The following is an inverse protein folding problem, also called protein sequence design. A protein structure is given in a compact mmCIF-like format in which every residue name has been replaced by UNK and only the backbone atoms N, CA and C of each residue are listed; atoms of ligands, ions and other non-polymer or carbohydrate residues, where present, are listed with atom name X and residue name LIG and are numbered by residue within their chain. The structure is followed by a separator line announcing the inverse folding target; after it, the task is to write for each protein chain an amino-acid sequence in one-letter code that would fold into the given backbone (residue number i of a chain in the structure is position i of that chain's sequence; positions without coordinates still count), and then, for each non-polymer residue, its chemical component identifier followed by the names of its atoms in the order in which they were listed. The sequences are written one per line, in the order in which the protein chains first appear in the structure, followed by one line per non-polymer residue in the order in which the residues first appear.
data_IF_918612209612
#
_entry.id   IF_918612209612
#
_cell.length_a   1.000
_cell.length_b   1.000
_cell.length_c   1.000
_cell.angle_alpha   90.00
_cell.angle_beta   90.00
_cell.angle_gamma   90.00
#
_symmetry.space_group_name_H-M   'P 1'
#
loop_
_entity.id
_entity.type
_entity.pdbx_description
1 polymer ?
#
# COMPACT_ATOMS: atom_id res chain seq x y z
N UNK A 1 -17.06 -9.92 18.22
CA UNK A 1 -16.20 -9.24 16.89
C UNK A 1 -15.48 -10.69 15.79
N UNK A 2 -14.32 -11.09 16.16
CA UNK A 2 -13.83 -12.00 15.14
C UNK A 2 -14.70 -13.14 15.03
N UNK A 3 -15.80 -13.59 15.82
CA UNK A 3 -16.57 -14.85 14.85
C UNK A 3 -17.13 -14.10 13.96
N UNK A 4 -18.20 -12.94 14.14
CA UNK A 4 -18.62 -12.63 12.99
C UNK A 4 -17.73 -12.63 11.91
N UNK A 5 -16.56 -12.19 11.87
CA UNK A 5 -15.91 -11.98 10.36
C UNK A 5 -15.11 -13.03 10.54
N UNK A 6 -14.55 -13.94 11.27
CA UNK A 6 -14.53 -15.40 10.58
C UNK A 6 -15.52 -16.26 9.81
N UNK A 7 -16.52 -15.75 10.42
CA UNK A 7 -17.96 -16.69 9.91
C UNK A 7 -18.17 -15.63 8.51
N UNK A 8 -18.03 -14.82 8.41
CA UNK A 8 -18.21 -14.13 7.07
C UNK A 8 -16.88 -14.11 6.16
N UNK A 9 -15.86 -14.26 5.91
CA UNK A 9 -14.62 -14.76 5.53
C UNK A 9 -14.35 -15.79 5.25
N UNK A 10 -14.62 -17.43 6.01
CA UNK A 10 -14.33 -18.62 5.94
C UNK A 10 -15.85 -18.56 5.30
N UNK A 11 -17.40 -18.21 5.63
CA UNK A 11 -18.23 -18.33 5.14
C UNK A 11 -18.02 -18.25 3.25
N UNK A 12 -16.90 -17.60 2.69
CA UNK A 12 -16.72 -17.31 1.17
C UNK A 12 -16.48 -18.91 0.24
N UNK A 13 -16.16 -19.02 -0.79
CA UNK A 13 -15.92 -19.57 -1.51
C UNK A 13 -14.20 -19.78 -1.21
N UNK A 14 -14.25 -21.28 -2.03
CA UNK A 14 -12.74 -21.86 -1.55
C UNK A 14 -11.82 -21.21 -1.39
N UNK A 15 -11.55 -20.26 -3.20
CA UNK A 15 -10.82 -19.42 -3.62
C UNK A 15 -10.28 -18.21 -2.47
N UNK A 16 -11.65 -17.89 -1.47
CA UNK A 16 -10.86 -16.92 -0.71
C UNK A 16 -10.11 -17.09 0.54
N UNK A 17 -10.51 -18.81 0.71
CA UNK A 17 -10.09 -19.07 1.93
C UNK A 17 -8.55 -19.23 1.59
N UNK A 18 -8.06 -20.00 0.29
CA UNK A 18 -6.90 -19.59 0.05
C UNK A 18 -6.25 -18.31 -0.23
N UNK A 19 -6.62 -17.35 -0.81
CA UNK A 19 -6.10 -15.99 -0.82
C UNK A 19 -5.66 -15.54 0.57
N UNK A 20 -6.73 -16.02 1.38
CA UNK A 20 -6.38 -15.30 2.83
C UNK A 20 -5.11 -16.46 3.37
N UNK A 21 -5.20 -17.28 3.07
CA UNK A 21 -3.87 -18.02 3.74
C UNK A 21 -2.66 -18.08 3.29
N UNK A 22 -2.36 -18.11 1.41
CA UNK A 22 -1.31 -17.36 0.83
C UNK A 22 -0.85 -16.24 1.25
N UNK A 23 -1.82 -15.25 1.69
CA UNK A 23 -1.65 -14.05 1.96
C UNK A 23 -1.20 -13.79 3.46
N UNK A 24 -1.66 -14.48 4.38
CA UNK A 24 -1.10 -14.32 5.93
C UNK A 24 0.17 -15.59 5.99
N UNK A 25 0.15 -16.50 5.08
CA UNK A 25 1.70 -17.09 5.02
C UNK A 25 3.08 -16.67 4.67
N UNK A 26 2.91 -15.89 3.27
CA UNK A 26 3.27 -14.87 2.53
C UNK A 26 3.72 -13.62 3.95
N UNK A 27 2.71 -12.93 4.40
CA UNK A 27 2.88 -12.02 5.21
C UNK A 27 4.07 -12.41 6.50
N UNK A 28 3.67 -13.54 7.29
CA UNK A 28 4.14 -14.05 8.03
C UNK A 28 5.83 -14.46 7.65
N UNK A 29 6.02 -15.42 6.69
CA UNK A 29 7.07 -15.70 6.23
C UNK A 29 8.20 -14.74 5.89
N UNK A 30 7.87 -13.92 5.10
CA UNK A 30 8.64 -12.47 4.68
C UNK A 30 8.93 -11.72 6.19
N UNK A 31 8.03 -11.44 6.86
CA UNK A 31 8.12 -10.30 8.20
C UNK A 31 9.27 -11.35 8.91
N UNK A 32 9.14 -12.84 9.15
CA UNK A 32 10.23 -13.25 10.07
C UNK A 32 11.90 -13.73 9.12
N UNK A 33 11.78 -13.70 7.82
CA UNK A 33 13.27 -13.21 7.19
C UNK A 33 13.55 -11.84 6.65
N UNK A 34 12.64 -11.16 7.08
CA UNK A 34 13.27 -9.45 7.15
C UNK A 34 13.66 -9.34 8.09
N UNK A 35 13.05 -10.05 9.99
CA UNK A 35 13.60 -9.49 11.01
C UNK A 35 14.65 -10.44 11.31
N UNK A 36 15.11 -11.44 10.81
CA UNK A 36 16.40 -12.04 10.62
C UNK A 36 17.66 -11.06 9.89
N UNK A 37 17.38 -10.40 8.94
CA UNK A 37 17.99 -9.60 7.73
C UNK A 37 18.49 -8.34 8.52
N UNK A 38 17.50 -7.95 8.89
CA UNK A 38 17.38 -6.23 10.14
C UNK A 38 18.23 -6.62 11.54
N UNK A 39 18.10 -7.95 11.68
CA UNK A 39 18.69 -8.17 13.06
C UNK A 39 20.42 -8.09 12.70
N UNK A 40 20.52 -9.02 11.23
CA UNK A 40 21.92 -9.20 10.74
C UNK A 40 22.66 -7.23 10.58
N UNK A 41 21.93 -6.88 9.76
CA UNK A 41 22.41 -5.45 9.32
C UNK A 41 22.53 -4.19 10.63
N UNK A 42 21.26 -4.46 11.64
CA UNK A 42 21.48 -3.69 12.72
C UNK A 42 22.99 -4.07 13.45
N UNK A 43 23.24 -5.56 13.76
CA UNK A 43 24.81 -5.71 14.19
C UNK A 43 25.64 -4.99 13.69
N UNK A 44 25.43 -5.16 12.36
CA UNK A 44 26.60 -4.63 11.15
C UNK A 44 26.52 -3.13 11.44
N UNK A 45 25.96 -2.57 11.64
CA UNK A 45 25.35 -0.66 11.93
C UNK A 45 26.06 -0.47 13.23
N UNK A 46 25.72 -1.28 14.26
CA UNK A 46 25.91 -1.09 15.69
C UNK A 46 27.50 -1.20 15.78
N UNK A 47 28.47 -1.88 14.87
CA UNK A 47 29.76 -2.48 15.36
C UNK A 47 30.45 -1.37 14.28
N UNK A 48 29.79 -0.90 13.38
CA UNK A 48 30.21 0.79 12.56
C UNK A 48 30.31 1.87 13.11
N UNK A 49 29.61 2.08 14.16
CA UNK A 49 29.14 3.43 14.84
C UNK A 49 30.45 3.40 15.88
N UNK A 50 31.18 2.48 16.62
CA UNK A 50 32.33 2.19 17.27
C UNK A 50 33.81 2.91 17.05
N UNK A 51 33.67 2.79 15.41
CA UNK A 51 34.54 3.17 14.60
C UNK A 51 34.82 5.07 14.45
N UNK A 52 34.00 5.27 15.00
CA UNK A 52 33.26 7.17 14.99
C UNK A 52 34.67 7.57 15.58
N UNK A 53 34.76 7.20 16.83
CA UNK A 53 35.81 8.28 17.74
C UNK A 53 36.76 8.17 17.02
N UNK A 54 37.48 7.17 16.33
CA UNK A 54 38.55 6.52 15.64
C UNK A 54 38.96 7.69 14.69
N UNK A 55 37.86 8.27 14.05
CA UNK A 55 38.06 8.88 12.30
C UNK A 55 37.47 10.06 12.80
N UNK A 56 37.07 10.65 13.97
CA UNK A 56 36.88 12.10 14.11
C UNK A 56 37.72 13.14 14.04
N UNK A 57 39.01 12.99 14.43
CA UNK A 57 40.09 13.92 13.74
C UNK A 57 40.57 13.75 12.52
N UNK A 58 40.41 13.27 11.28
CA UNK A 58 40.23 13.26 10.31
C UNK A 58 39.41 12.97 8.99
N UNK A 59 39.00 14.59 8.44
CA UNK A 59 38.01 15.28 7.94
C UNK A 59 37.69 14.47 6.62
N UNK A 60 38.63 13.69 6.22
CA UNK A 60 38.03 12.96 4.82
C UNK A 60 37.41 11.50 5.29
N UNK A 61 38.20 10.95 6.30
CA UNK A 61 37.64 9.61 6.65
C UNK A 61 36.05 10.07 7.61
N UNK A 62 36.06 10.74 8.05
CA UNK A 62 34.97 11.43 9.11
C UNK A 62 33.23 11.45 8.01
N UNK A 63 33.78 12.21 6.45
CA UNK A 63 33.36 12.17 5.45
C UNK A 63 32.73 10.86 5.25
N UNK A 64 33.54 9.78 4.76
CA UNK A 64 33.69 8.27 4.31
C UNK A 64 33.08 7.67 5.37
N UNK A 65 33.12 7.79 6.63
CA UNK A 65 32.36 6.89 7.66
C UNK A 65 30.85 7.45 7.59
N UNK A 66 30.45 8.94 7.33
CA UNK A 66 29.21 9.32 7.72
C UNK A 66 28.46 8.68 6.56
N UNK A 67 28.58 8.22 5.75
CA UNK A 67 28.21 8.02 4.22
C UNK A 67 27.68 6.73 4.44
N UNK A 68 28.88 5.78 4.65
CA UNK A 68 28.59 4.66 5.23
C UNK A 68 27.99 3.98 5.96
N UNK A 69 27.76 4.87 7.19
CA UNK A 69 27.02 5.43 8.23
C UNK A 69 25.34 5.56 8.03
N UNK A 70 25.06 6.71 7.38
CA UNK A 70 23.75 6.73 6.62
C UNK A 70 23.34 5.36 5.69
N UNK A 71 24.22 5.01 5.21
CA UNK A 71 23.53 4.32 3.96
C UNK A 71 23.05 3.11 5.15
N UNK A 72 23.53 2.36 6.01
CA UNK A 72 23.49 0.90 6.50
C UNK A 72 22.63 1.52 7.57
N UNK A 73 22.26 2.65 7.86
CA UNK A 73 21.44 3.10 8.55
C UNK A 73 19.91 3.30 7.62
N UNK A 74 20.13 3.78 7.04
CA UNK A 74 18.85 4.08 5.54
C UNK A 74 18.23 1.95 4.99
N UNK A 75 19.47 1.22 5.02
CA UNK A 75 19.05 0.23 4.56
C UNK A 75 17.89 -0.50 5.94
N UNK A 76 18.59 -0.38 6.96
CA UNK A 76 17.14 -0.87 9.00
C UNK A 76 15.99 -0.20 8.19
N UNK A 77 15.91 0.82 7.86
CA UNK A 77 14.50 2.09 7.23
C UNK A 77 13.91 0.71 6.38
N UNK A 78 14.66 0.37 5.37
CA UNK A 78 13.55 -0.15 4.10
C UNK A 78 13.42 -1.68 4.61
N UNK A 79 13.59 -2.58 5.28
CA UNK A 79 13.75 -3.73 6.09
C UNK A 79 12.14 -3.52 6.63
N UNK A 80 12.49 -2.37 7.68
CA UNK A 80 10.92 -2.31 8.47
C UNK A 80 10.05 -1.86 8.04
N UNK A 81 10.04 -0.74 6.41
CA UNK A 81 8.91 -0.55 5.48
C UNK A 81 8.25 -2.03 4.98
N UNK A 82 9.38 -2.56 4.57
CA UNK A 82 9.50 -3.66 3.64
C UNK A 82 8.05 -5.14 4.85
N UNK A 83 8.68 -4.60 6.38
CA UNK A 83 8.01 -5.36 7.16
C UNK A 83 6.32 -5.06 7.35
N UNK A 84 6.17 -3.88 7.50
CA UNK A 84 5.18 -2.79 7.49
C UNK A 84 3.97 -2.79 5.97
N UNK A 85 4.79 -3.62 5.06
CA UNK A 85 3.91 -3.68 3.45
C UNK A 85 3.62 -4.80 3.89
N UNK A 86 3.90 -6.14 4.31
CA UNK A 86 3.77 -7.66 4.44
C UNK A 86 2.13 -7.12 5.21
N UNK A 87 2.76 -6.26 6.37
CA UNK A 87 0.82 -6.55 6.79
C UNK A 87 -0.13 -5.51 6.33
N UNK A 88 0.65 -4.09 5.42
CA UNK A 88 -0.57 -3.97 4.99
C UNK A 88 -1.18 -4.49 3.92
N UNK A 89 -0.59 -5.18 3.13
CA UNK A 89 -1.11 -6.55 2.10
C UNK A 89 -2.11 -7.21 2.77
N UNK A 90 -1.38 -8.17 3.97
CA UNK A 90 -2.62 -8.53 4.59
C UNK A 90 -3.99 -8.23 4.86
N UNK A 91 -4.00 -6.37 5.88
CA UNK A 91 -5.09 -5.60 5.59
C UNK A 91 -5.79 -5.41 4.80
N UNK A 92 -5.21 -5.00 3.29
CA UNK A 92 -5.97 -5.33 2.06
C UNK A 92 -6.31 -6.29 1.56
N UNK A 93 -5.97 -7.30 1.92
CA UNK A 93 -6.70 -9.06 1.34
C UNK A 93 -7.97 -8.86 2.05
N UNK A 94 -7.72 -8.61 3.70
CA UNK A 94 -9.19 -9.08 4.67
C UNK A 94 -10.30 -7.65 3.96
N UNK A 95 -9.54 -6.66 3.63
CA UNK A 95 -11.00 -5.86 3.19
C UNK A 95 -11.06 -6.24 2.00
N UNK A 96 -10.23 -6.61 0.99
CA UNK A 96 -10.60 -6.78 -0.44
C UNK A 96 -11.92 -8.14 -0.25
N UNK A 97 -11.52 -9.17 0.10
CA UNK A 97 -12.60 -10.40 0.65
C UNK A 97 -13.39 -9.93 1.29
N UNK A 98 -13.74 -9.45 2.22
CA UNK A 98 -14.75 -8.61 3.25
C UNK A 98 -15.83 -7.78 2.58
N UNK A 99 -15.45 -7.45 1.40
CA UNK A 99 -16.18 -6.21 0.43
C UNK A 99 -16.73 -6.90 -0.94
N UNK A 100 -16.22 -8.03 -1.24
CA UNK A 100 -16.03 -8.69 -2.39
C UNK A 100 -15.44 -7.99 -3.24
N UNK A 101 -14.72 -7.16 -3.23
CA UNK A 101 -14.13 -5.84 -4.11
C UNK A 101 -13.00 -6.73 -4.66
N UNK A 102 -13.76 -6.61 -6.22
CA UNK A 102 -13.04 -7.44 -7.57
C UNK A 102 -11.60 -6.07 -8.07
N UNK A 103 -11.95 -4.70 -7.77
CA UNK A 103 -10.69 -3.96 -8.30
C UNK A 103 -9.93 -3.90 -7.00
N UNK A 104 -9.76 -4.09 -6.01
CA UNK A 104 -8.95 -3.84 -4.77
C UNK A 104 -8.19 -5.12 -4.63
N UNK A 105 -8.47 -6.63 -5.16
CA UNK A 105 -8.06 -7.37 -5.60
C UNK A 105 -6.65 -7.71 -6.50
N UNK A 106 -7.45 -7.38 -7.99
CA UNK A 106 -6.37 -6.53 -9.20
C UNK A 106 -5.32 -5.64 -8.46
N UNK A 107 -5.49 -4.48 -7.96
CA UNK A 107 -4.35 -3.96 -7.19
C UNK A 107 -3.60 -4.22 -5.87
N UNK A 108 -4.20 -5.19 -5.21
CA UNK A 108 -3.72 -5.77 -4.26
C UNK A 108 -2.43 -7.00 -5.24
N UNK A 109 -2.49 -7.24 -6.14
CA UNK A 109 -1.69 -8.59 -7.04
C UNK A 109 -1.07 -7.39 -7.60
N UNK A 110 -0.91 -6.39 -7.92
CA UNK A 110 -0.17 -5.77 -8.68
C UNK A 110 0.92 -5.06 -7.31
N UNK A 111 0.02 -4.71 -5.99
CA UNK A 111 1.19 -4.69 -4.96
C UNK A 111 1.83 -5.55 -4.79
N UNK A 112 1.39 -6.86 -4.80
CA UNK A 112 2.37 -8.27 -4.41
C UNK A 112 3.45 -8.30 -5.30
N UNK A 113 3.12 -7.80 -6.69
CA UNK A 113 4.17 -7.61 -7.42
C UNK A 113 5.62 -6.50 -7.42
N UNK A 114 4.99 -5.60 -6.77
CA UNK A 114 5.84 -4.37 -7.00
C UNK A 114 6.29 -4.62 -5.43
N UNK A 115 6.10 -5.51 -4.37
CA UNK A 115 6.64 -6.13 -3.11
C UNK A 115 7.84 -7.00 -3.75
N UNK A 116 7.92 -7.36 -4.93
CA UNK A 116 8.91 -8.63 -5.63
C UNK A 116 9.79 -7.78 -6.50
N UNK A 117 9.68 -6.71 -6.88
CA UNK A 117 10.37 -5.92 -7.52
C UNK A 117 10.90 -5.08 -6.15
N UNK A 118 10.57 -4.47 -5.34
CA UNK A 118 11.48 -4.04 -4.07
C UNK A 118 12.34 -5.09 -3.91
N UNK A 119 11.95 -6.09 -3.58
CA UNK A 119 12.95 -7.52 -2.42
C UNK A 119 14.17 -7.71 -3.67
N UNK A 120 14.17 -8.11 -4.52
CA UNK A 120 15.13 -7.74 -6.35
C UNK A 120 16.26 -6.30 -6.14
N UNK A 121 15.25 -5.15 -5.62
CA UNK A 121 16.09 -4.26 -5.62
C UNK A 121 16.78 -3.96 -4.28
N UNK A 122 16.56 -4.87 -3.22
CA UNK A 122 17.14 -5.08 -1.63
C UNK A 122 18.77 -6.12 -2.06
N UNK A 123 18.27 -7.20 -2.32
CA UNK A 123 19.68 -7.66 -2.37
C UNK A 123 20.77 -6.84 -3.68
N UNK A 124 20.13 -6.06 -4.44
CA UNK A 124 21.32 -5.66 -5.64
C UNK A 124 21.97 -4.94 -5.20
N UNK A 125 21.20 -3.84 -3.85
CA UNK A 125 21.67 -2.73 -3.11
C UNK A 125 22.49 -3.27 -1.76
N UNK A 126 22.38 -4.36 -1.32
CA UNK A 126 23.03 -5.05 -0.38
C UNK A 126 24.18 -5.50 -1.25
N UNK A 127 24.13 -6.13 -2.36
CA UNK A 127 25.55 -6.78 -3.10
C UNK A 127 26.23 -5.48 -3.30
N UNK A 128 25.56 -4.65 -3.70
CA UNK A 128 26.49 -3.01 -4.32
C UNK A 128 27.55 -2.56 -3.16
N UNK A 129 26.67 -2.42 -1.93
CA UNK A 129 27.55 -2.30 -1.00
C UNK A 129 28.83 -3.41 -0.56
N UNK A 130 29.03 -3.98 -0.89
CA UNK A 130 30.08 -5.40 -0.47
C UNK A 130 31.24 -5.38 -1.64
N UNK A 131 30.81 -5.48 -3.22
CA UNK A 131 31.51 -4.93 -3.94
C UNK A 131 31.67 -3.54 -3.91
N UNK A 132 33.44 -3.78 -3.89
CA UNK A 132 34.26 -2.10 -3.79
C UNK A 132 34.45 -1.77 -4.82
N UNK A 133 33.45 -0.59 -5.13
CA UNK A 133 33.15 0.61 -5.90
C UNK A 133 34.36 1.83 -5.63
N UNK A 134 35.88 0.93 -5.71
CA UNK A 134 36.83 2.29 -5.38
C UNK A 134 36.99 3.26 -4.30
N UNK A 135 36.09 3.23 -3.90
CA UNK A 135 36.04 4.05 -2.31
C UNK A 135 37.37 3.47 -1.67
N UNK A 136 38.20 4.85 -1.56
CA UNK A 136 39.35 4.47 -0.70
C UNK A 136 39.70 3.09 0.06
N UNK A 137 40.69 2.22 -0.19
CA UNK A 137 40.81 0.54 0.30
C UNK A 137 40.77 0.74 1.76
N UNK A 138 41.40 2.08 2.42
CA UNK A 138 41.40 1.90 3.99
C UNK A 138 40.67 1.44 4.56
N UNK A 139 39.37 2.23 4.70
CA UNK A 139 38.59 2.27 5.74
C UNK A 139 38.15 0.82 5.73
N UNK A 140 37.44 0.94 4.36
CA UNK A 140 37.01 -0.37 3.97
C UNK A 140 37.11 -1.74 4.23
N UNK A 141 38.47 -1.93 4.15
CA UNK A 141 39.63 -3.21 4.67
C UNK A 141 39.18 -2.61 5.96
N UNK A 142 39.54 -1.89 6.98
CA UNK A 142 39.63 -1.63 8.13
C UNK A 142 38.81 -2.18 8.89
N UNK A 143 37.62 -2.20 8.38
CA UNK A 143 36.66 -2.47 8.59
C UNK A 143 36.22 -3.98 8.30
N UNK A 144 36.59 -3.95 7.35
CA UNK A 144 36.34 -5.73 6.54
C UNK A 144 37.18 -6.92 7.18
N UNK A 145 38.54 -6.40 7.54
CA UNK A 145 39.33 -6.90 8.11
C UNK A 145 39.41 -7.11 9.84
N UNK A 146 38.42 -6.07 10.33
CA UNK A 146 38.06 -6.09 11.65
C UNK A 146 36.73 -7.14 11.93
N UNK A 147 36.22 -7.62 11.23
CA UNK A 147 35.07 -7.96 11.53
C UNK A 147 34.43 -9.40 10.57
N UNK A 148 34.34 -10.14 11.10
CA UNK A 148 33.84 -11.78 10.86
C UNK A 148 32.42 -11.64 10.37
N UNK A 149 31.23 -10.67 11.12
CA UNK A 149 30.19 -10.39 10.50
C UNK A 149 29.83 -9.34 9.37
N UNK A 150 30.14 -9.82 7.94
CA UNK A 150 29.68 -9.34 6.36
C UNK A 150 28.85 -9.14 6.45
N UNK A 151 27.83 -8.25 5.97
CA UNK A 151 26.82 -8.59 5.07
C UNK A 151 26.74 -9.25 4.21
N UNK A 152 27.65 -10.43 3.60
CA UNK A 152 27.47 -11.77 3.00
C UNK A 152 26.84 -12.49 3.59
N UNK A 153 26.38 -12.45 5.05
CA UNK A 153 25.60 -13.63 6.05
C UNK A 153 24.07 -12.98 5.73
N UNK A 154 23.52 -11.91 5.22
CA UNK A 154 22.26 -11.61 4.88
C UNK A 154 21.57 -12.06 3.66
N UNK A 155 22.71 -12.22 2.51
CA UNK A 155 22.54 -12.27 1.28
C UNK A 155 21.76 -13.25 0.77
N UNK A 156 21.88 -14.62 1.77
CA UNK A 156 21.25 -15.89 1.21
C UNK A 156 19.77 -15.74 1.95
N UNK A 157 19.09 -14.88 2.97
CA UNK A 157 17.94 -14.58 3.89
C UNK A 157 17.24 -13.79 2.34
N UNK A 158 17.70 -12.84 2.14
CA UNK A 158 17.35 -12.44 0.79
C UNK A 158 16.84 -12.74 0.01
N UNK A 159 17.55 -13.60 -0.81
CA UNK A 159 17.36 -14.50 -1.99
C UNK A 159 16.42 -15.53 -1.70
N UNK A 160 16.12 -16.27 -0.57
CA UNK A 160 14.49 -16.82 0.07
C UNK A 160 13.62 -15.79 -0.09
N UNK A 161 13.85 -14.35 0.44
CA UNK A 161 12.51 -13.89 0.22
C UNK A 161 11.93 -13.58 -0.92
N UNK A 162 13.08 -13.62 -1.87
CA UNK A 162 12.91 -13.29 -3.89
C UNK A 162 11.64 -14.25 -3.92
N UNK A 163 12.35 -15.34 -3.64
CA UNK A 163 11.50 -16.63 -4.25
C UNK A 163 10.27 -16.62 -3.48
N UNK A 164 9.93 -16.48 -2.03
CA UNK A 164 8.98 -16.18 -1.47
C UNK A 164 8.12 -15.67 -1.93
N UNK A 165 8.20 -14.51 -2.46
CA UNK A 165 7.63 -13.14 -2.93
C UNK A 165 7.23 -13.75 -4.35
N UNK A 166 8.00 -14.05 -5.47
CA UNK A 166 7.84 -15.34 -6.47
C UNK A 166 6.61 -15.75 -6.40
N UNK A 167 6.65 -17.08 -5.57
CA UNK A 167 5.50 -17.68 -5.08
C UNK A 167 4.61 -17.24 -4.77
N UNK A 168 4.37 -16.23 -4.20
CA UNK A 168 3.45 -15.93 -3.50
C UNK A 168 2.56 -14.73 -4.50
N UNK A 169 3.40 -13.82 -5.18
CA UNK A 169 2.86 -13.62 -6.60
C UNK A 169 2.08 -14.26 -7.50
N UNK A 170 2.64 -15.26 -7.68
CA UNK A 170 2.10 -16.17 -8.75
C UNK A 170 0.90 -16.63 -8.11
N UNK A 171 0.84 -17.25 -6.91
CA UNK A 171 -0.40 -17.87 -6.68
C UNK A 171 -1.34 -17.25 -6.23
N UNK A 172 -0.51 -15.91 -5.75
CA UNK A 172 -1.86 -14.60 -5.23
C UNK A 172 -2.96 -14.26 -6.49
N UNK A 173 -1.91 -14.08 -7.75
CA UNK A 173 -2.22 -13.73 -9.01
C UNK A 173 -3.26 -14.72 -9.39
N UNK A 174 -3.27 -15.93 -9.18
CA UNK A 174 -3.92 -16.91 -10.23
C UNK A 174 -5.69 -17.30 -9.07
N UNK A 175 -5.47 -17.42 -8.00
CA UNK A 175 -6.40 -16.90 -7.37
C UNK A 175 -7.40 -15.30 -7.29
N UNK A 176 -6.44 -14.61 -7.19
CA UNK A 176 -7.24 -12.87 -7.74
C UNK A 176 -7.88 -13.19 -9.14
N UNK A 177 -7.49 -13.76 -10.48
CA UNK A 177 -8.41 -13.86 -11.17
C UNK A 177 -9.39 -15.00 -11.34
N UNK A 178 -8.93 -15.89 -10.34
CA UNK A 178 -10.48 -17.11 -9.90
C UNK A 178 -11.59 -15.94 -9.05
N UNK A 179 -11.25 -15.61 -7.95
CA UNK A 179 -11.95 -14.40 -7.21
C UNK A 179 -12.11 -13.26 -8.12
N UNK A 180 -11.93 -12.64 -9.45
CA UNK A 180 -12.60 -11.94 -10.12
C UNK A 180 -13.88 -12.50 -10.81
N UNK A 181 -13.30 -13.50 -11.14
CA UNK A 181 -14.62 -13.98 -12.13
C UNK A 181 -15.85 -14.36 -11.01
N UNK A 182 -15.84 -14.82 -9.88
CA UNK A 182 -16.73 -15.31 -9.11
C UNK A 182 -17.40 -13.60 -8.46
N UNK A 183 -16.80 -13.12 -7.76
CA UNK A 183 -17.11 -11.47 -7.10
C UNK A 183 -18.19 -10.95 -8.37
N UNK A 184 -17.32 -11.14 -9.39
CA UNK A 184 -17.92 -9.94 -10.65
C UNK A 184 -19.16 -10.55 -11.03
N UNK A 185 -19.49 -11.71 -10.76
CA UNK A 185 -20.65 -12.74 -10.70
C UNK A 185 -21.76 -11.97 -9.96
N UNK A 186 -21.31 -11.35 -8.77
CA UNK A 186 -22.14 -11.24 -7.66
C UNK A 186 -22.62 -10.20 -7.44
N UNK A 187 -21.39 -9.16 -7.93
CA UNK A 187 -21.49 -7.55 -8.16
C UNK A 187 -22.79 -7.68 -9.38
N UNK A 188 -22.88 -8.58 -10.64
CA UNK A 188 -23.64 -8.06 -11.71
C UNK A 188 -25.18 -8.85 -11.02
N UNK A 189 -25.13 -9.69 -10.32
CA UNK A 189 -26.46 -9.70 -9.49
C UNK A 189 -26.87 -8.82 -8.51
N UNK A 190 -26.26 -7.82 -7.52
CA UNK A 190 -26.45 -7.18 -6.96
C UNK A 190 -26.87 -5.69 -7.30
N UNK A 191 -26.51 -5.28 -8.24
CA UNK A 191 -26.63 -4.16 -9.45
C UNK A 191 -27.61 -3.77 -10.22
N UNK A 192 -27.78 -5.60 -10.93
CA UNK A 192 -28.96 -5.59 -12.47
C UNK A 192 -28.04 -4.92 -13.36
N UNK A 193 -28.90 -5.52 -14.24
CA UNK A 193 -28.42 -5.06 -15.58
C UNK A 193 -28.04 -3.88 -16.25
N UNK A 194 -28.26 -2.44 -15.37
CA UNK A 194 -27.94 -0.84 -15.39
C UNK A 194 -26.28 -1.07 -15.59
N UNK A 195 -25.70 -1.16 -16.97
CA UNK A 195 -24.53 -0.43 -17.32
C UNK A 195 -23.57 0.69 -16.56
N UNK A 196 -24.56 1.63 -16.49
CA UNK A 196 -24.44 2.99 -16.30
C UNK A 196 -23.79 2.74 -14.77
N UNK A 197 -24.76 2.90 -13.81
CA UNK A 197 -24.66 2.25 -12.44
C UNK A 197 -23.08 1.99 -12.29
N UNK A 198 -22.99 0.68 -12.70
CA UNK A 198 -22.01 -0.37 -12.38
C UNK A 198 -20.63 0.66 -12.70
N UNK A 199 -20.95 1.18 -13.74
CA UNK A 199 -19.61 1.69 -14.28
C UNK A 199 -19.46 2.99 -12.71
N UNK A 200 -20.22 3.66 -12.65
CA UNK A 200 -20.20 4.52 -11.97
C UNK A 200 -19.84 3.58 -10.18
N UNK A 201 -20.35 3.02 -10.02
CA UNK A 201 -19.69 2.79 -8.88
C UNK A 201 -18.36 1.73 -8.69
N UNK A 202 -17.90 1.05 -9.71
CA UNK A 202 -16.68 1.05 -9.79
C UNK A 202 -15.16 1.82 -9.97
N UNK A 203 -16.20 3.34 -10.61
CA UNK A 203 -15.26 4.25 -10.49
C UNK A 203 -15.36 4.65 -8.77
N UNK A 204 -15.88 4.48 -8.00
CA UNK A 204 -15.67 5.38 -7.02
C UNK A 204 -14.94 4.19 -5.85
N UNK A 205 -15.08 2.80 -6.38
CA UNK A 205 -14.20 1.82 -5.82
C UNK A 205 -12.71 1.87 -6.38
N UNK A 206 -12.59 2.01 -7.23
CA UNK A 206 -11.19 3.08 -7.67
C UNK A 206 -10.54 3.71 -7.40
N UNK A 207 -11.01 4.83 -7.13
CA UNK A 207 -10.93 5.89 -6.13
C UNK A 207 -10.45 5.77 -4.96
N UNK A 208 -11.54 4.94 -4.17
CA UNK A 208 -11.56 4.48 -2.46
C UNK A 208 -10.35 3.54 -2.33
N UNK A 209 -10.07 2.66 -3.73
CA UNK A 209 -9.14 1.88 -3.25
C UNK A 209 -7.29 2.49 -3.63
N UNK A 210 -6.90 3.49 -4.55
CA UNK A 210 -6.15 4.34 -4.81
C UNK A 210 -5.92 5.09 -3.67
N UNK A 211 -6.91 6.02 -3.03
CA UNK A 211 -6.41 6.55 -1.72
C UNK A 211 -6.38 5.97 -0.90
N UNK A 212 -6.18 4.63 -0.61
CA UNK A 212 -5.59 3.70 0.41
C UNK A 212 -3.95 3.48 -0.09
N UNK A 213 -3.54 3.09 -1.19
CA UNK A 213 -2.27 2.99 -1.54
C UNK A 213 -1.47 4.22 -1.27
N UNK A 214 -2.28 5.38 -1.69
CA UNK A 214 -1.86 6.64 -2.01
C UNK A 214 -1.11 7.18 -0.19
N UNK A 215 -1.27 6.37 0.53
CA UNK A 215 -1.40 6.77 2.03
C UNK A 215 -0.37 5.77 2.15
N UNK A 216 -0.16 4.75 2.12
CA UNK A 216 0.90 3.57 2.13
C UNK A 216 2.26 4.47 1.47
N UNK A 217 2.11 4.84 0.29
CA UNK A 217 3.37 4.88 -0.24
C UNK A 217 3.97 6.48 0.33
N UNK A 218 2.88 7.44 0.33
CA UNK A 218 3.33 8.98 0.81
C UNK A 218 3.96 8.46 2.41
N UNK A 219 3.02 8.13 2.79
CA UNK A 219 3.84 7.45 4.27
C UNK A 219 5.00 6.94 4.47
N UNK A 220 4.99 5.77 3.56
CA UNK A 220 6.39 5.34 3.21
C UNK A 220 7.49 6.07 2.71
N UNK A 221 6.95 6.41 1.93
CA UNK A 221 8.53 8.20 1.08
C UNK A 221 8.67 8.96 2.79
N UNK A 222 7.22 9.25 3.37
CA UNK A 222 7.62 10.31 4.81
C UNK A 222 8.65 9.83 5.69
N UNK A 223 8.52 8.48 5.77
CA UNK A 223 9.70 7.96 7.20
C UNK A 223 10.65 7.83 6.62
N UNK A 224 11.15 7.17 4.95
CA UNK A 224 12.45 7.22 4.57
C UNK A 224 13.43 9.20 4.30
N UNK A 225 12.52 9.69 4.10
CA UNK A 225 12.73 10.95 4.08
C UNK A 225 13.31 11.47 5.24
N UNK A 226 12.62 11.35 6.58
CA UNK A 226 12.63 12.10 7.57
C UNK A 226 13.93 11.17 8.08
N UNK A 227 13.72 9.57 8.10
CA UNK A 227 15.31 9.40 8.65
C UNK A 227 16.64 9.76 8.27
N UNK A 228 16.55 9.84 6.42
CA UNK A 228 17.79 10.31 5.93
C UNK A 228 17.97 11.83 6.22
N UNK A 229 16.87 12.70 6.60
CA UNK A 229 17.41 14.04 7.25
C UNK A 229 17.63 14.30 8.36
N UNK A 230 16.99 13.53 9.30
CA UNK A 230 17.76 13.72 10.63
C UNK A 230 19.05 12.84 10.79
N UNK A 231 19.50 11.80 10.19
CA UNK A 231 20.35 11.53 9.93
C UNK A 231 21.74 12.50 9.47
N UNK A 232 21.39 13.55 8.34
CA UNK A 232 21.87 14.63 7.83
C UNK A 232 21.60 15.89 8.93
N UNK A 233 21.48 15.79 10.38
CA UNK A 233 21.23 16.46 10.46
C UNK A 233 20.57 18.33 10.38
N UNK A 234 19.63 18.23 9.02
CA UNK A 234 18.95 19.26 8.45
C UNK A 234 17.63 19.58 9.10
N UNK A 235 18.15 20.24 10.12
CA UNK A 235 17.08 20.81 10.92
C UNK A 235 15.23 21.50 10.46
N UNK A 236 16.21 22.28 9.31
CA UNK A 236 15.12 23.22 8.82
C UNK A 236 14.09 22.39 7.85
N UNK A 237 14.70 21.11 6.52
CA UNK A 237 14.16 20.47 6.13
C UNK A 237 13.22 19.52 6.75
N UNK A 238 13.61 19.13 8.28
CA UNK A 238 12.92 18.33 8.91
C UNK A 238 11.02 18.75 9.25
N UNK A 239 10.94 20.11 9.55
CA UNK A 239 9.78 20.85 10.13
C UNK A 239 8.89 20.79 8.48
N UNK A 240 9.35 21.17 7.53
CA UNK A 240 9.03 21.54 6.15
C UNK A 240 8.09 20.41 5.92
N UNK A 241 9.53 19.35 5.86
CA UNK A 241 8.39 17.82 5.43
C UNK A 241 7.81 17.16 6.50
N UNK A 242 7.20 17.29 7.60
CA UNK A 242 6.52 16.69 8.44
C UNK A 242 5.47 17.07 8.28
N UNK A 243 5.47 18.98 8.28
CA UNK A 243 3.99 19.63 7.61
C UNK A 243 3.52 19.09 6.97
N UNK A 244 3.84 19.03 5.48
CA UNK A 244 3.47 18.88 4.02
C UNK A 244 3.25 17.57 4.23
N UNK A 245 3.93 16.25 5.04
CA UNK A 245 3.52 15.24 4.08
C UNK A 245 2.93 14.51 5.06
N UNK A 246 2.41 14.61 6.13
CA UNK A 246 1.68 14.26 7.33
C UNK A 246 0.51 15.40 7.55
N UNK A 247 0.40 16.29 7.10
CA UNK A 247 -0.84 17.02 6.78
C UNK A 247 -1.24 16.59 5.56
N UNK A 248 -0.62 16.49 4.60
CA UNK A 248 -1.08 16.85 3.10
C UNK A 248 -1.64 15.43 2.72
N UNK A 249 -1.19 14.09 3.66
CA UNK A 249 -1.35 12.25 3.81
C UNK A 249 -2.84 12.41 4.22
N UNK A 250 -2.92 12.86 5.43
CA UNK A 250 -3.77 12.73 6.61
C UNK A 250 -4.99 13.31 5.95
N UNK A 251 -5.18 14.66 5.88
CA UNK A 251 -5.90 15.67 5.32
C UNK A 251 -6.21 15.57 3.72
N UNK A 252 -5.88 14.75 2.84
CA UNK A 252 -6.18 14.13 1.36
C UNK A 252 -7.13 13.32 1.67
N UNK A 253 -6.91 12.21 2.35
CA UNK A 253 -7.61 11.15 2.47
C UNK A 253 -9.55 11.50 3.24
N UNK A 254 -8.93 12.02 4.33
CA UNK A 254 -10.81 12.72 4.74
C UNK A 254 -11.01 13.65 3.63
N UNK A 255 -10.20 14.52 3.31
CA UNK A 255 -11.18 15.22 2.56
C UNK A 255 -11.95 14.24 1.09
N UNK A 256 -10.70 13.38 0.54
CA UNK A 256 -11.04 12.69 -0.97
C UNK A 256 -12.36 11.81 -0.32
N UNK A 257 -12.14 10.54 1.17
CA UNK A 257 -13.29 10.07 1.04
C UNK A 257 -14.66 10.50 1.61
N UNK A 258 -14.53 12.05 2.35
CA UNK A 258 -15.87 12.87 2.43
C UNK A 258 -16.24 13.29 1.46
N UNK A 259 -15.86 14.04 0.36
CA UNK A 259 -15.92 14.46 -0.68
C UNK A 259 -16.63 13.45 -1.70
N UNK A 260 -16.51 12.29 -2.24
CA UNK A 260 -16.41 11.53 -2.79
C UNK A 260 -17.57 10.55 -1.87
N UNK A 261 -18.16 10.52 -0.82
CA UNK A 261 -19.29 10.08 0.18
C UNK A 261 -20.41 10.50 -0.18
N UNK A 262 -20.07 12.47 0.09
CA UNK A 262 -21.07 13.00 0.09
C UNK A 262 -21.68 13.75 -0.79
N UNK A 263 -20.86 13.21 -2.00
CA UNK A 263 -21.31 14.21 -3.29
C UNK A 263 -20.56 15.47 -4.10
N UNK A 264 -20.03 16.34 -2.57
CA UNK A 264 -19.67 17.23 -2.75
C UNK A 264 -18.59 18.17 -3.24
N UNK A 265 -19.00 18.64 -4.36
CA UNK A 265 -18.01 19.28 -5.13
C UNK A 265 -16.67 19.65 -5.00
N UNK A 266 -17.01 20.70 -3.61
CA UNK A 266 -15.96 21.73 -3.03
C UNK A 266 -15.21 20.95 -2.14
N UNK A 267 -15.10 19.75 -1.96
CA UNK A 267 -14.53 19.18 -0.72
C UNK A 267 -13.54 18.29 -2.15
N UNK A 268 -14.11 18.14 -3.25
CA UNK A 268 -13.38 17.04 -4.26
C UNK A 268 -12.56 18.21 -5.05
N UNK A 269 -12.69 19.57 -5.49
CA UNK A 269 -12.00 20.53 -5.85
C UNK A 269 -10.36 20.73 -5.20
N UNK A 270 -10.65 20.99 -3.80
CA UNK A 270 -9.91 21.34 -2.50
C UNK A 270 -9.35 19.72 -2.79
N UNK A 271 -9.77 18.18 -2.91
CA UNK A 271 -8.89 17.12 -2.79
C UNK A 271 -7.74 17.30 -4.19
N UNK A 272 -8.53 17.67 -5.03
CA UNK A 272 -7.50 18.04 -6.60
C UNK A 272 -6.78 18.84 -5.97
N UNK A 273 -7.05 19.87 -5.74
CA UNK A 273 -5.88 21.35 -5.27
C UNK A 273 -4.84 20.74 -4.72
N UNK A 274 -4.93 19.47 -3.68
CA UNK A 274 -3.84 18.78 -2.59
C UNK A 274 -3.48 17.97 -2.72
N UNK A 275 -3.76 17.14 -4.53
CA UNK A 275 -2.94 16.39 -5.42
C UNK A 275 -1.84 17.15 -6.41
N UNK A 276 -2.45 18.04 -6.35
CA UNK A 276 -1.44 19.13 -7.33
C UNK A 276 -0.26 19.39 -6.32
N UNK A 277 -0.16 19.77 -5.54
CA UNK A 277 0.78 20.31 -4.38
C UNK A 277 1.33 19.26 -4.00
N UNK A 278 0.95 17.67 -3.85
CA UNK A 278 1.49 16.88 -3.18
C UNK A 278 2.47 16.86 -4.60
N UNK A 279 2.10 16.48 -5.85
CA UNK A 279 2.59 15.91 -7.07
C UNK A 279 3.50 16.90 -6.86
N UNK A 280 3.78 18.25 -6.99
CA UNK A 280 4.84 19.07 -7.37
C UNK A 280 5.96 18.97 -6.23
N UNK A 281 5.63 18.85 -5.17
CA UNK A 281 6.74 18.23 -4.08
C UNK A 281 7.09 17.20 -4.36
N UNK A 282 6.33 16.27 -4.38
CA UNK A 282 7.52 14.94 -5.09
C UNK A 282 8.42 15.20 -6.29
N UNK A 283 8.01 15.94 -7.47
CA UNK A 283 8.63 16.76 -8.21
C UNK A 283 9.56 17.09 -7.96
N UNK A 284 9.97 18.31 -6.88
CA UNK A 284 10.97 18.80 -6.39
C UNK A 284 11.96 17.59 -5.85
N UNK A 285 11.40 16.88 -5.16
CA UNK A 285 12.23 15.55 -4.58
C UNK A 285 12.95 14.68 -5.51
N UNK A 286 12.00 14.59 -6.50
CA UNK A 286 13.48 13.86 -7.41
C UNK A 286 14.50 14.68 -8.34
N UNK A 287 14.22 15.76 -8.07
CA UNK A 287 14.90 16.88 -9.07
C UNK A 287 15.71 16.84 -8.18
N UNK A 288 15.69 17.07 -6.35
CA UNK A 288 16.82 17.09 -5.48
C UNK A 288 17.69 15.92 -5.58
N UNK A 289 16.91 14.80 -5.30
CA UNK A 289 18.08 13.13 -5.68
C UNK A 289 18.80 12.99 -6.94
N UNK A 290 18.34 13.50 -8.03
CA UNK A 290 19.35 14.06 -9.40
C UNK A 290 20.18 14.91 -8.97
N UNK A 291 20.21 15.93 -8.62
CA UNK A 291 20.86 17.16 -8.93
C UNK A 291 22.25 17.19 -7.26
N UNK A 292 21.59 16.38 -6.34
CA UNK A 292 22.74 15.77 -5.28
C UNK A 292 22.86 14.98 -4.95
N UNK A 293 23.38 13.93 -6.21
CA UNK A 293 23.81 12.69 -6.03
C UNK A 293 24.46 12.01 -4.58
N UNK A 294 25.16 13.11 -4.08
CA UNK A 294 26.43 13.04 -3.24
C UNK A 294 25.27 12.67 -1.44
N UNK A 295 24.59 13.61 -1.42
CA UNK A 295 23.25 13.29 -0.32
C UNK A 295 22.69 12.40 -0.24
N UNK A 296 22.31 11.94 -1.37
CA UNK A 296 21.84 10.39 -1.52
C UNK A 296 22.36 9.18 -1.53
N UNK A 297 23.61 9.19 -1.83
CA UNK A 297 24.51 8.82 -2.16
C UNK A 297 24.00 7.02 -1.16
N UNK A 298 24.18 5.37 -1.67
CA UNK A 298 23.69 4.75 -1.35
C UNK A 298 22.34 4.52 -0.74
N UNK A 299 21.18 5.36 -0.94
CA UNK A 299 20.01 5.08 -0.77
C UNK A 299 19.06 5.63 -2.12
N UNK A 300 19.18 6.45 -2.76
CA UNK A 300 18.95 6.81 -4.70
C UNK A 300 18.09 5.87 -5.02
N UNK A 301 18.58 4.42 -5.30
CA UNK A 301 17.38 3.77 -5.65
C UNK A 301 16.11 3.19 -5.51
N UNK A 302 16.25 3.35 -3.92
CA UNK A 302 15.13 2.83 -3.16
C UNK A 302 13.84 4.36 -3.20
N UNK A 303 14.92 5.59 -2.69
CA UNK A 303 13.66 6.30 -3.12
C UNK A 303 13.43 7.20 -3.99
N UNK A 304 13.96 6.75 -5.00
CA UNK A 304 13.51 6.72 -6.29
C UNK A 304 12.89 6.56 -6.82
N UNK A 305 12.66 4.88 -6.67
CA UNK A 305 11.83 3.93 -6.88
C UNK A 305 10.43 4.49 -5.77
N UNK A 306 10.14 4.15 -4.86
CA UNK A 306 9.38 5.40 -4.00
C UNK A 306 8.29 6.74 -4.85
N UNK A 307 9.08 7.48 -4.88
CA UNK A 307 9.24 8.78 -5.49
C UNK A 307 8.21 8.39 -6.98
N UNK A 308 9.04 7.36 -7.42
CA UNK A 308 8.24 7.03 -9.18
C UNK A 308 6.77 6.66 -8.99
N UNK A 309 6.95 5.74 -7.92
CA UNK A 309 5.41 4.86 -7.68
C UNK A 309 4.27 5.86 -6.84
N UNK A 310 4.57 6.77 -5.85
CA UNK A 310 4.13 8.05 -5.72
C UNK A 310 3.47 8.77 -7.01
N UNK A 311 4.31 9.12 -7.89
CA UNK A 311 3.69 10.02 -8.77
C UNK A 311 2.95 9.59 -9.94
N UNK A 312 3.38 8.10 -9.70
CA UNK A 312 2.34 7.52 -11.19
C UNK A 312 0.89 7.27 -10.09
N UNK A 313 0.73 6.92 -9.02
CA UNK A 313 -0.17 6.82 -7.95
C UNK A 313 -1.43 7.94 -8.00
N UNK A 314 -0.34 8.97 -8.02
CA UNK A 314 -1.20 10.32 -7.64
C UNK A 314 -1.74 11.08 -8.78
N UNK A 315 -0.97 10.60 -9.97
CA UNK A 315 -1.55 11.25 -11.67
C UNK A 315 -2.77 10.42 -11.90
N UNK A 316 -2.61 8.89 -11.65
CA UNK A 316 -3.92 8.16 -11.55
C UNK A 316 -5.10 8.32 -10.58
N UNK A 317 -4.95 8.90 -9.25
CA UNK A 317 -5.52 9.15 -8.41
C UNK A 317 -6.57 11.16 -8.84
N UNK A 318 -5.41 11.69 -9.37
CA UNK A 318 -6.29 12.69 -9.97
C UNK A 318 -6.98 12.69 -11.47
N UNK A 319 -6.50 11.94 -12.51
CA UNK A 319 -7.64 11.46 -13.21
C UNK A 319 -9.13 10.75 -13.02
N UNK A 320 -8.84 9.73 -12.17
CA UNK A 320 -10.08 9.49 -11.17
C UNK A 320 -10.73 10.04 -10.87
N UNK A 321 -10.29 11.08 -10.21
CA UNK A 321 -10.65 12.07 -9.66
C UNK A 321 -11.80 12.78 -10.24
N UNK A 322 -11.33 12.89 -11.22
CA UNK A 322 -11.97 14.47 -12.65
C UNK A 322 -13.09 13.10 -12.62
N UNK A 323 -12.87 11.58 -13.40
CA UNK A 323 -14.04 11.03 -13.40
C UNK A 323 -15.34 10.55 -12.47
N UNK A 324 -15.15 10.44 -10.67
CA UNK A 324 -16.00 11.03 -10.26
C UNK A 324 -16.80 12.00 -10.34
N UNK A 325 -15.85 13.13 -10.59
CA UNK A 325 -16.78 14.25 -10.44
C UNK A 325 -18.03 14.53 -11.31
N UNK A 326 -17.17 14.20 -12.73
CA UNK A 326 -18.90 14.45 -13.63
C UNK A 326 -19.61 13.41 -13.48
N UNK A 327 -19.26 11.70 -12.37
CA UNK A 327 -20.65 11.29 -12.05
C UNK A 327 -21.62 11.82 -10.82
N UNK A 328 -20.97 12.84 -10.72
CA UNK A 328 -21.82 13.49 -8.93
C UNK A 328 -23.16 13.64 -9.87
N UNK A 329 -24.32 14.08 -8.81
CA UNK A 329 -25.84 14.09 -9.06
C UNK A 329 -26.42 12.85 -9.88
N UNK A 330 -25.97 12.09 -9.98
CA UNK A 330 -26.47 10.72 -10.93
C UNK A 330 -26.82 9.19 -10.06
N UNK A 331 -27.26 9.89 -8.82
CA UNK A 331 -27.86 8.54 -8.14
C UNK A 331 -26.82 7.53 -7.42
N UNK A 332 -25.62 7.71 -7.25
CA UNK A 332 -24.54 6.77 -6.75
C UNK A 332 -24.88 7.15 -5.43
N UNK A 333 -24.84 7.91 -4.69
CA UNK A 333 -25.09 8.11 -3.26
C UNK A 333 -26.58 7.47 -2.39
N UNK A 334 -27.31 7.20 -3.41
CA UNK A 334 -28.65 6.13 -2.63
C UNK A 334 -28.65 4.84 -3.08
N UNK A 335 -27.80 4.15 -3.74
CA UNK A 335 -27.36 3.00 -3.45
C UNK A 335 -25.86 2.60 -2.57
N UNK A 336 -25.54 3.63 -2.49
CA UNK A 336 -24.15 3.59 -1.50
C UNK A 336 -25.12 3.28 0.11
N UNK A 337 -25.70 4.50 0.55
CA UNK A 337 -26.48 4.79 1.66
C UNK A 337 -27.40 3.34 1.87
N UNK A 338 -27.91 2.90 0.77
CA UNK A 338 -28.77 1.56 1.11
C UNK A 338 -28.13 0.43 1.47
N UNK A 339 -26.95 0.07 0.78
CA UNK A 339 -26.03 -0.98 0.68
C UNK A 339 -25.39 -0.73 2.18
N UNK A 340 -25.22 0.34 3.01
CA UNK A 340 -24.81 0.80 4.53
C UNK A 340 -25.83 0.32 5.70
N UNK A 341 -27.05 0.74 4.98
CA UNK A 341 -28.20 0.04 6.01
C UNK A 341 -28.60 -1.62 5.78
N UNK A 342 -28.40 -1.90 4.63
CA UNK A 342 -28.76 -3.04 4.25
C UNK A 342 -27.63 -4.04 5.48
N UNK A 343 -26.18 -3.81 4.93
CA UNK A 343 -25.18 -4.24 5.62
C UNK A 343 -25.02 -3.89 7.62
N UNK A 344 -26.07 -3.37 7.93
CA UNK A 344 -26.13 -2.55 9.12
C UNK A 344 -27.08 -3.88 9.83
N UNK A 345 -28.35 -4.19 8.96
CA UNK A 345 -29.13 -4.84 9.31
C UNK A 345 -28.95 -6.14 9.47
N UNK A 346 -28.45 -6.88 8.50
CA UNK A 346 -27.43 -8.16 8.59
C UNK A 346 -26.13 -8.73 9.46
N UNK A 347 -26.17 -7.64 10.59
CA UNK A 347 -25.42 -7.41 12.12
C UNK A 347 -26.35 -7.94 12.77
N UNK A 348 -28.16 -8.59 13.00
CA UNK A 348 -28.87 -8.78 13.93
C UNK A 348 -30.01 -9.98 13.43
N UNK A 349 -30.04 -10.50 14.10
CA UNK A 349 -30.55 -11.93 13.92
C UNK A 349 -32.36 -11.51 13.61
N UNK A 350 -32.69 -10.64 13.64
CA UNK A 350 -33.57 -9.97 13.33
C UNK A 350 -34.07 -9.55 11.65
N UNK A 351 -32.30 -9.21 11.21
CA UNK A 351 -32.64 -8.79 9.95
C UNK A 351 -33.05 -9.54 8.88
N UNK A 352 -32.76 -10.81 8.92
CA UNK A 352 -33.09 -12.31 8.54
C UNK A 352 -34.71 -12.21 8.04
N UNK A 353 -35.44 -12.35 9.62
CA UNK A 353 -36.69 -12.51 9.47
C UNK A 353 -37.17 -10.97 8.91
N UNK A 354 -37.21 -9.94 8.89
CA UNK A 354 -37.59 -8.67 8.37
C UNK A 354 -36.87 -8.32 6.56
N UNK A 355 -36.24 -9.22 6.30
CA UNK A 355 -35.71 -9.53 4.98
C UNK A 355 -36.26 -10.99 4.00
N UNK A 356 -37.47 -11.69 4.94
CA UNK A 356 -38.00 -13.16 4.27
C UNK A 356 -39.52 -12.18 4.41
N UNK A 357 -40.10 -11.27 5.39
CA UNK A 357 -41.21 -11.24 5.47
C UNK A 357 -41.51 -9.87 4.46
N UNK A 358 -40.18 -9.15 3.77
CA UNK A 358 -40.25 -7.61 3.04
C UNK A 358 -40.55 -8.29 1.69
N UNK A 359 -39.53 -9.64 1.52
CA UNK A 359 -39.51 -10.32 0.03
C UNK A 359 -41.08 -11.19 -0.17
N UNK A 360 -41.88 -11.52 0.80
CA UNK A 360 -42.95 -11.96 0.62
C UNK A 360 -44.10 -11.33 0.42
N UNK A 361 -43.70 -9.95 1.03
CA UNK A 361 -44.87 -8.62 0.86
C UNK A 361 -44.71 -8.25 -0.25
N UNK A 362 -43.77 -7.97 -0.97
CA UNK A 362 -43.36 -7.63 -2.92
C UNK A 362 -44.25 -8.74 -3.36
N UNK A 363 -43.83 -10.37 -3.29
CA UNK A 363 -44.31 -11.06 -3.70
C UNK A 363 -45.55 -11.14 -4.09
N UNK A 364 -46.63 -10.89 -3.11
CA UNK A 364 -47.73 -10.74 -2.51
C UNK A 364 -48.44 -9.37 -3.46
N UNK A 365 -47.34 -8.68 -3.18
CA UNK A 365 -48.41 -7.48 -4.44
C UNK A 365 -48.00 -7.34 -5.57
N UNK A 366 -47.07 -8.21 -6.00
CA UNK A 366 -46.70 -8.15 -7.42
C UNK A 366 -47.31 -8.99 -8.09
N UNK A 367 -48.13 -10.22 -7.48
CA UNK A 367 -48.92 -11.01 -7.69
C UNK A 367 -50.66 -10.65 -8.23
N UNK A 368 -50.84 -9.80 -7.00
CA UNK A 368 -52.01 -9.00 -7.10
C UNK A 368 -51.94 -8.01 -7.98
N UNK A 369 -51.16 -7.38 -8.19
CA UNK A 369 -50.78 -6.21 -9.45
C UNK A 369 -51.22 -7.31 -10.64
N UNK A 370 -50.05 -8.61 -10.25
CA UNK A 370 -50.76 -9.00 -11.75
C UNK A 370 -52.39 -9.76 -11.90
N UNK A 371 -52.74 -10.63 -11.29
CA UNK A 371 -54.34 -10.63 -11.46
C UNK A 371 -55.21 -9.89 -11.46
N UNK A 372 -54.67 -8.50 -11.12
CA UNK A 372 -56.01 -7.54 -11.11
C UNK A 372 -55.48 -6.53 -12.64
N UNK A 373 -54.73 -7.06 -13.03
CA UNK A 373 -54.41 -6.74 -14.52
C UNK A 373 -55.19 -7.60 -15.72
N UNK A 374 -55.65 -8.96 -15.39
CA UNK A 374 -56.15 -9.59 -16.19
C UNK A 374 -57.91 -9.89 -16.03
N UNK A 375 -58.36 -9.38 -15.02
CA UNK A 375 -60.02 -8.91 -15.02
C UNK A 375 -60.89 -7.91 -15.62
N UNK A 376 -60.90 -8.93 -16.71
CA UNK A 376 -61.42 -7.92 -17.71
C UNK A 376 -62.93 -8.16 -17.68
N UNK A 377 -64.18 -6.92 -17.21
CA UNK A 377 -65.00 -6.44 -17.64
C UNK A 377 -65.53 -6.14 -18.95
#
# INVERSE_FOLDING_TARGET
MFGSLAEKLFGQSYYARYALIVSVCQALAVSILEGLVLAVHSKAVSQISLFKDKVKNDATLLSDFTDIYAQGRSMTIYHVLFIVSQFFQLGLCIDALYHQNTIQLIALSLFIFAGLAFSAIQVYQSTSLISDNGISPSIQELIIKGNDTLPKDAVPYEIVIIIVMLISSMSFAYLAYKLYQEFGWTIYKKIGADMAMRDRYKMYQIFIMLLKFDVFFFLGFSIQFLALVVILEATKEILQHVILSVLTSAGMIIVGFWGVQTERKVLMYLFKLGVCVAEGYIISKIVDVSMNPDKYHGTRIFVTFFLSVCLVLGIVTFVISLLCLKNFDKGLKFHLSRSKSLSSQVGGREGRDAFIENNRAYNLETVNRHTQRWSID
#
